data_IF_079672531639
#
_entry.id   IF_079672531639
#
_cell.length_a   1.000
_cell.length_b   1.000
_cell.length_c   1.000
_cell.angle_alpha   90.00
_cell.angle_beta   90.00
_cell.angle_gamma   90.00
#
_symmetry.space_group_name_H-M   'P 1'
#
loop_
_entity.id
_entity.type
_entity.pdbx_description
1 polymer ?
#
# COMPACT_ATOMS: atom_id res chain seq x y z
N UNK A 1 33.26 7.75 5.42
CA UNK A 1 32.27 7.27 6.26
C UNK A 1 30.88 7.22 5.34
N UNK A 2 30.96 5.61 5.06
CA UNK A 2 29.78 5.51 4.04
C UNK A 2 28.44 5.51 4.58
N UNK A 3 27.31 6.08 4.49
CA UNK A 3 25.96 5.50 4.84
C UNK A 3 25.66 4.20 4.46
N UNK A 4 25.33 3.19 5.24
CA UNK A 4 24.84 1.84 4.31
C UNK A 4 23.46 1.90 4.57
N UNK A 5 22.95 2.83 3.02
CA UNK A 5 21.39 3.11 2.81
C UNK A 5 21.32 1.31 2.52
N UNK A 6 21.31 0.39 3.56
CA UNK A 6 20.05 -0.91 3.37
C UNK A 6 18.55 -0.76 3.45
N UNK A 7 18.12 -0.62 2.40
CA UNK A 7 16.72 -0.46 2.55
C UNK A 7 15.83 -1.42 3.44
N UNK A 8 15.81 -1.24 5.49
CA UNK A 8 15.24 -2.00 5.97
C UNK A 8 13.43 -2.50 5.01
N UNK A 9 13.46 -3.60 4.42
CA UNK A 9 12.46 -3.91 3.84
C UNK A 9 11.26 -5.07 5.34
N UNK A 10 10.73 -3.89 6.06
CA UNK A 10 10.36 -4.09 6.92
C UNK A 10 9.19 -5.12 6.22
N UNK A 11 8.86 -6.20 6.59
CA UNK A 11 7.73 -6.97 6.34
C UNK A 11 6.64 -6.15 6.42
N UNK A 12 6.42 -4.69 5.99
CA UNK A 12 4.72 -4.24 6.66
C UNK A 12 3.81 -4.95 5.81
N UNK A 13 3.69 -6.08 5.11
CA UNK A 13 2.80 -7.45 4.48
C UNK A 13 2.25 -7.92 5.36
N UNK A 14 3.34 -8.77 6.54
CA UNK A 14 2.93 -9.98 7.09
C UNK A 14 1.96 -9.64 8.07
N UNK A 15 2.54 -8.42 9.05
CA UNK A 15 1.77 -8.68 11.11
C UNK A 15 0.77 -8.26 10.67
N UNK A 16 0.03 -7.59 9.43
CA UNK A 16 -1.21 -7.02 10.04
C UNK A 16 -2.92 -7.49 8.88
N UNK A 17 -2.50 -8.66 8.60
CA UNK A 17 -3.54 -9.55 8.00
C UNK A 17 -4.21 -9.78 8.89
N UNK A 18 -5.80 -9.38 8.59
CA UNK A 18 -6.40 -9.92 9.79
C UNK A 18 -6.92 -11.71 9.40
N UNK A 19 -7.30 -12.21 10.59
CA UNK A 19 -7.50 -13.24 10.81
C UNK A 19 -8.98 -13.68 10.39
N UNK A 20 -9.08 -12.86 8.96
CA UNK A 20 -10.25 -13.97 8.47
C UNK A 20 -10.22 -14.92 7.82
N UNK A 21 -11.00 -15.58 9.08
CA UNK A 21 -11.09 -17.14 8.33
C UNK A 21 -10.65 -17.40 7.23
N UNK A 22 -9.83 -18.75 7.20
CA UNK A 22 -9.81 -19.17 5.42
C UNK A 22 -10.99 -20.00 4.55
N UNK A 23 -12.29 -19.78 5.27
CA UNK A 23 -13.85 -20.19 5.00
C UNK A 23 -14.68 -19.12 4.27
N UNK A 24 -14.40 -17.72 4.52
CA UNK A 24 -14.57 -17.15 3.33
C UNK A 24 -14.72 -16.36 1.80
N UNK A 25 -15.67 -16.48 1.56
CA UNK A 25 -15.62 -16.17 -0.22
C UNK A 25 -14.40 -16.20 -0.39
N UNK A 26 -13.65 -16.18 -1.74
CA UNK A 26 -12.37 -15.21 -2.48
C UNK A 26 -12.94 -13.98 -2.70
N UNK A 27 -14.09 -14.11 -3.26
CA UNK A 27 -14.86 -12.34 -3.69
C UNK A 27 -14.84 -11.28 -2.50
N UNK A 28 -15.46 -11.64 -1.33
CA UNK A 28 -15.61 -11.20 -0.06
C UNK A 28 -14.03 -10.97 0.31
N UNK A 29 -13.58 -11.56 0.45
CA UNK A 29 -11.99 -11.58 0.96
C UNK A 29 -11.31 -10.08 0.45
N UNK A 30 -11.36 -10.16 -1.02
CA UNK A 30 -10.98 -9.36 -1.79
C UNK A 30 -11.82 -8.07 -1.67
N UNK A 31 -12.80 -8.06 -1.92
CA UNK A 31 -14.09 -7.04 -1.30
C UNK A 31 -13.65 -6.07 -0.14
N UNK A 32 -12.99 -7.03 0.92
CA UNK A 32 -12.90 -6.48 2.20
C UNK A 32 -11.33 -5.96 2.38
N UNK A 33 -10.53 -6.65 1.80
CA UNK A 33 -9.30 -6.17 1.64
C UNK A 33 -9.11 -4.83 1.09
N UNK A 34 -9.41 -5.18 -0.59
CA UNK A 34 -9.69 -3.56 -1.33
C UNK A 34 -10.26 -2.16 -0.73
N UNK A 35 -11.56 -2.47 0.12
CA UNK A 35 -11.73 -1.26 0.65
C UNK A 35 -11.41 -1.04 1.74
N UNK A 36 -10.88 -1.64 2.65
CA UNK A 36 -9.63 -1.57 3.67
C UNK A 36 -7.94 -0.58 3.30
N UNK A 37 -7.92 -0.90 2.14
CA UNK A 37 -6.61 -0.79 1.38
C UNK A 37 -7.00 0.82 0.96
N UNK A 38 -8.20 0.53 0.44
CA UNK A 38 -8.35 2.14 -0.43
C UNK A 38 -8.83 3.21 0.44
N UNK A 39 -9.03 3.16 2.02
CA UNK A 39 -9.60 3.97 3.01
C UNK A 39 -8.19 4.09 3.94
N UNK A 40 -7.24 3.89 3.83
CA UNK A 40 -6.00 3.14 4.24
C UNK A 40 -4.80 4.48 3.11
N UNK A 41 -4.95 4.23 2.35
CA UNK A 41 -4.06 4.86 0.85
C UNK A 41 -4.64 6.38 0.87
N UNK A 42 -6.01 6.56 0.89
CA UNK A 42 -6.66 8.29 1.37
C UNK A 42 -6.50 8.82 2.24
N UNK A 43 -6.53 8.27 3.27
CA UNK A 43 -6.01 8.43 4.72
C UNK A 43 -4.50 9.32 4.75
N UNK A 44 -3.33 8.51 4.10
CA UNK A 44 -2.19 8.51 3.87
C UNK A 44 -1.85 9.16 3.08
N UNK A 45 -2.51 10.00 1.74
CA UNK A 45 -2.51 10.67 0.76
C UNK A 45 -2.67 12.20 1.32
N UNK A 46 -3.63 11.97 2.30
CA UNK A 46 -3.81 13.36 3.22
C UNK A 46 -2.91 13.36 4.09
N UNK A 47 -2.61 12.88 5.02
CA UNK A 47 -1.10 13.27 6.13
C UNK A 47 -0.21 13.50 5.37
N UNK A 48 0.17 12.48 3.98
CA UNK A 48 1.34 13.31 3.34
C UNK A 48 0.80 14.86 2.51
N UNK A 49 0.12 15.01 1.83
CA UNK A 49 -0.30 16.36 1.75
C UNK A 49 -0.66 17.84 2.62
N UNK A 50 -1.06 17.29 4.40
CA UNK A 50 -0.88 17.49 5.19
C UNK A 50 0.69 18.06 5.70
N UNK A 51 1.55 17.22 6.14
CA UNK A 51 2.66 17.45 6.22
C UNK A 51 3.48 17.97 5.07
N UNK A 52 3.61 17.81 3.88
CA UNK A 52 4.32 18.74 3.02
C UNK A 52 3.49 20.68 3.10
N UNK A 53 1.98 20.81 3.72
CA UNK A 53 1.75 21.60 3.59
C UNK A 53 2.42 22.34 4.95
N UNK A 54 2.38 21.84 5.94
CA UNK A 54 2.47 21.94 7.45
C UNK A 54 3.66 21.82 7.89
N UNK A 55 4.43 21.03 7.30
CA UNK A 55 5.89 20.60 7.63
C UNK A 55 7.26 21.79 7.83
N UNK A 56 8.06 21.17 8.19
CA UNK A 56 9.04 22.54 7.90
C UNK A 56 10.22 21.64 6.62
N UNK A 57 9.60 22.53 5.77
CA UNK A 57 10.88 22.20 4.43
C UNK A 57 12.46 23.05 4.31
N UNK A 58 12.78 23.50 5.51
CA UNK A 58 14.01 23.56 5.65
C UNK A 58 14.52 22.67 6.36
N UNK A 59 14.04 21.70 7.38
CA UNK A 59 14.87 20.61 7.83
C UNK A 59 14.58 19.40 7.30
N UNK A 60 16.54 18.93 6.69
CA UNK A 60 16.37 18.07 5.82
C UNK A 60 16.15 16.13 6.77
N UNK A 61 16.03 16.44 7.98
CA UNK A 61 15.53 15.17 8.34
C UNK A 61 14.45 15.24 8.72
N UNK A 62 13.52 16.10 8.09
CA UNK A 62 11.73 16.18 8.51
C UNK A 62 11.40 15.59 6.53
N UNK A 63 12.42 16.59 5.75
CA UNK A 63 12.25 16.01 4.01
C UNK A 63 12.94 14.63 3.84
N UNK A 64 13.72 14.27 4.38
CA UNK A 64 14.05 12.73 3.98
C UNK A 64 13.27 11.72 4.64
N UNK A 65 12.34 12.04 5.99
CA UNK A 65 11.28 10.93 6.77
C UNK A 65 10.12 11.34 5.69
N UNK A 66 9.70 12.57 4.80
CA UNK A 66 9.08 12.78 3.97
C UNK A 66 8.99 11.86 2.81
N UNK A 67 10.29 11.81 2.33
CA UNK A 67 10.54 11.18 1.13
C UNK A 67 10.33 9.41 1.07
N UNK A 68 10.79 9.34 2.58
CA UNK A 68 10.23 7.40 2.46
C UNK A 68 8.94 7.54 2.73
N UNK A 69 8.11 8.69 3.36
CA UNK A 69 6.85 7.82 3.50
C UNK A 69 5.79 8.23 1.85
N UNK A 70 6.15 9.09 1.39
CA UNK A 70 5.96 8.95 -0.30
C UNK A 70 6.56 8.02 -1.02
N UNK A 71 8.03 7.75 -0.67
CA UNK A 71 8.20 6.89 -1.56
C UNK A 71 7.17 4.95 -1.22
N UNK A 72 7.19 4.94 0.23
CA UNK A 72 5.98 3.55 0.56
C UNK A 72 4.74 3.68 0.10
N UNK A 73 3.81 4.74 0.16
CA UNK A 73 2.91 5.27 -0.57
C UNK A 73 3.04 4.75 -1.63
N UNK A 74 3.71 5.04 -2.93
CA UNK A 74 3.80 4.74 -3.87
C UNK A 74 3.80 3.21 -4.30
N UNK A 75 4.96 2.47 -3.70
CA UNK A 75 4.84 1.16 -3.53
C UNK A 75 3.77 0.63 -3.66
N UNK A 76 2.93 0.55 -2.16
CA UNK A 76 1.90 -0.12 -2.10
C UNK A 76 0.60 0.56 -2.97
N UNK A 77 0.41 1.75 -3.96
CA UNK A 77 -0.44 1.96 -4.85
C UNK A 77 0.05 1.02 -5.87
N UNK A 78 1.17 1.06 -6.17
CA UNK A 78 1.15 0.42 -7.59
C UNK A 78 0.71 -1.04 -7.43
N UNK A 79 1.34 -1.76 -6.00
CA UNK A 79 1.37 -3.00 -5.53
C UNK A 79 -0.42 -3.51 -5.56
N UNK A 80 -1.52 -2.71 -5.51
CA UNK A 80 -2.86 -2.79 -5.10
C UNK A 80 -3.32 -2.38 -6.33
N UNK A 81 -2.95 -1.98 -7.10
CA UNK A 81 -3.06 -1.45 -8.37
C UNK A 81 -2.72 -2.74 -9.47
N UNK A 82 -1.67 -3.35 -9.27
CA UNK A 82 -1.22 -4.27 -9.68
C UNK A 82 -1.57 -5.44 -9.41
N UNK A 83 -1.87 -6.18 -8.40
CA UNK A 83 -3.00 -7.14 -8.01
C UNK A 83 -4.58 -7.21 -8.46
N UNK A 84 -4.92 -5.47 -8.21
CA UNK A 84 -6.24 -5.64 -8.54
C UNK A 84 -6.45 -5.91 -10.02
N UNK A 85 -5.91 -5.66 -11.06
CA UNK A 85 -5.83 -5.86 -12.43
C UNK A 85 -5.55 -7.34 -12.38
N UNK A 86 -4.35 -7.53 -11.95
CA UNK A 86 -3.76 -9.41 -11.96
C UNK A 86 -5.42 -10.16 -11.68
N UNK A 87 -6.14 -9.88 -10.59
CA UNK A 87 -7.39 -10.55 -9.84
C UNK A 87 -8.48 -10.48 -11.39
N UNK A 88 -8.78 -9.16 -11.53
CA UNK A 88 -9.74 -9.00 -12.28
C UNK A 88 -9.59 -10.02 -13.72
N UNK A 89 -8.04 -9.45 -14.43
CA UNK A 89 -8.05 -10.72 -15.34
C UNK A 89 -7.85 -11.94 -15.30
N UNK A 90 -7.19 -12.79 -14.10
CA UNK A 90 -7.76 -13.97 -13.88
C UNK A 90 -9.28 -14.31 -13.86
N UNK A 91 -10.08 -13.36 -12.89
CA UNK A 91 -11.68 -13.58 -13.33
C UNK A 91 -11.91 -14.21 -14.81
N UNK A 92 -11.95 -12.79 -15.57
CA UNK A 92 -12.37 -13.18 -16.88
C UNK A 92 -11.54 -13.77 -17.79
N UNK A 93 -10.56 -14.47 -17.48
CA UNK A 93 -9.70 -15.62 -17.91
C UNK A 93 -10.90 -17.01 -17.95
N UNK A 94 -10.77 -17.06 -16.92
CA UNK A 94 -11.84 -18.38 -16.23
C UNK A 94 -13.18 -18.09 -17.21
N UNK A 95 -13.87 -16.85 -16.85
CA UNK A 95 -15.71 -16.76 -17.64
C UNK A 95 -15.38 -16.98 -19.09
N UNK A 96 -14.47 -16.47 -20.10
CA UNK A 96 -14.57 -16.71 -21.20
C UNK A 96 -13.78 -17.83 -21.53
N UNK A 97 -13.18 -18.77 -20.61
CA UNK A 97 -12.67 -20.13 -21.19
C UNK A 97 -14.17 -21.26 -20.55
N UNK A 98 -15.05 -20.68 -20.20
CA UNK A 98 -16.64 -21.82 -20.11
C UNK A 98 -17.19 -21.33 -21.28
#
# INVERSE_FOLDING_TARGET
MFINLTPAIAPVAENNLPAMGITAPVEDRVRSQFARYSVAASQEKAALFDQVNNGDATNPVELLRLQNRVGNYSLAINMISTLTHKSASAIDSVLKAQ
#
